data_IF_861567818708
#
_entry.id   IF_861567818708
#
_cell.length_a   1.000
_cell.length_b   1.000
_cell.length_c   1.000
_cell.angle_alpha   90.00
_cell.angle_beta   90.00
_cell.angle_gamma   90.00
#
_symmetry.space_group_name_H-M   'P 1'
#
loop_
_entity.id
_entity.type
_entity.pdbx_description
1 polymer ?
#
# COMPACT_ATOMS: atom_id res chain seq x y z
N UNK A 1 18.03 3.25 -4.38
CA UNK A 1 17.06 3.30 -3.29
C UNK A 1 15.46 2.82 -3.69
N UNK A 2 14.87 1.63 -3.38
CA UNK A 2 13.64 1.14 -3.40
C UNK A 2 12.48 1.30 -2.70
N UNK A 3 11.47 2.01 -3.29
CA UNK A 3 10.05 1.75 -2.32
C UNK A 3 9.27 0.48 -3.01
N UNK A 4 8.54 0.54 -1.82
CA UNK A 4 7.48 -0.80 -1.75
C UNK A 4 6.41 -0.12 -1.18
N UNK A 5 5.31 -0.44 -2.16
CA UNK A 5 4.02 0.14 -2.02
C UNK A 5 3.00 -1.16 -1.04
N UNK A 6 3.22 -1.06 -0.02
CA UNK A 6 2.65 -2.25 1.07
C UNK A 6 0.87 -1.61 0.87
N UNK A 7 -0.07 -2.88 0.55
CA UNK A 7 -1.39 -2.77 0.15
C UNK A 7 -1.59 -3.34 1.57
N UNK A 8 -2.33 -2.42 2.40
CA UNK A 8 -3.36 -2.83 3.31
C UNK A 8 -5.13 -3.50 3.47
N UNK A 9 -5.35 -4.62 3.13
CA UNK A 9 -6.60 -4.68 2.81
C UNK A 9 -7.29 -6.37 3.83
N UNK A 10 -8.25 -6.46 3.93
CA UNK A 10 -9.33 -7.63 4.50
C UNK A 10 -9.84 -8.42 3.43
N UNK A 11 -9.99 -9.40 3.91
CA UNK A 11 -10.88 -10.42 3.23
C UNK A 11 -12.32 -9.96 2.24
N UNK A 12 -12.79 -9.52 3.82
CA UNK A 12 -14.69 -8.81 3.38
C UNK A 12 -14.45 -7.56 2.62
N UNK A 13 -13.04 -7.22 1.61
CA UNK A 13 -13.28 -6.16 1.15
C UNK A 13 -13.56 -6.08 -0.86
N UNK A 14 -14.37 -6.29 -1.03
CA UNK A 14 -14.65 -6.99 -2.20
C UNK A 14 -14.15 -5.75 -3.65
N UNK A 15 -14.02 -4.43 -3.04
CA UNK A 15 -12.94 -3.17 -3.88
C UNK A 15 -11.66 -3.69 -3.92
N UNK A 16 -11.19 -4.40 -2.64
CA UNK A 16 -9.62 -4.88 -2.56
C UNK A 16 -9.50 -5.65 -3.89
N UNK A 17 -10.43 -6.51 -3.54
CA UNK A 17 -9.90 -7.46 -4.20
C UNK A 17 -9.95 -7.44 -5.69
N UNK A 18 -11.21 -6.85 -6.29
CA UNK A 18 -11.04 -6.27 -7.76
C UNK A 18 -9.94 -5.46 -8.11
N UNK A 19 -9.43 -4.48 -7.48
CA UNK A 19 -8.62 -3.57 -8.07
C UNK A 19 -6.56 -4.56 -7.48
N UNK A 20 -6.59 -5.47 -6.85
CA UNK A 20 -5.18 -5.90 -6.59
C UNK A 20 -4.32 -6.09 -7.73
N UNK A 21 -4.91 -7.09 -8.86
CA UNK A 21 -4.13 -6.96 -9.89
C UNK A 21 -3.60 -5.92 -11.07
N UNK A 22 -4.65 -5.24 -11.04
CA UNK A 22 -3.89 -3.70 -11.78
C UNK A 22 -2.86 -2.78 -10.47
N UNK A 23 -3.45 -2.54 -9.84
CA UNK A 23 -2.86 -1.87 -8.84
C UNK A 23 -1.05 -2.35 -8.35
N UNK A 24 -1.00 -3.98 -8.32
CA UNK A 24 0.22 -4.54 -8.35
C UNK A 24 1.27 -3.94 -9.71
N UNK A 25 0.48 -4.12 -10.87
CA UNK A 25 0.80 -4.17 -12.57
C UNK A 25 1.70 -2.61 -11.95
N UNK A 26 0.42 -1.77 -11.88
CA UNK A 26 0.97 -0.20 -11.98
C UNK A 26 2.19 -0.10 -10.85
N UNK A 27 2.42 -0.52 -10.20
CA UNK A 27 3.74 -0.21 -9.26
C UNK A 27 4.65 -0.34 -9.74
N UNK A 28 4.86 -2.18 -10.44
CA UNK A 28 5.62 -2.31 -10.90
C UNK A 28 6.14 -2.00 -11.92
N UNK A 29 5.23 -1.50 -12.63
CA UNK A 29 5.40 -0.27 -13.81
C UNK A 29 6.07 1.19 -13.65
N UNK A 30 5.97 1.76 -12.45
CA UNK A 30 7.11 2.98 -11.63
C UNK A 30 7.64 1.85 -11.32
N UNK A 31 8.55 1.14 -11.04
CA UNK A 31 9.44 0.93 -10.17
C UNK A 31 9.75 0.51 -9.18
N UNK A 32 8.09 0.21 -8.50
CA UNK A 32 7.87 -0.03 -6.99
C UNK A 32 8.07 -1.61 -6.84
N UNK A 33 8.22 -2.08 -5.16
CA UNK A 33 7.90 -3.26 -5.40
C UNK A 33 6.61 -2.86 -4.98
N UNK A 34 5.74 -4.39 -4.98
CA UNK A 34 4.04 -4.14 -4.41
C UNK A 34 3.83 -5.42 -3.16
N UNK A 35 3.67 -4.72 -2.55
CA UNK A 35 3.16 -6.49 -1.21
C UNK A 35 2.15 -6.11 -0.49
N UNK A 36 1.28 -6.98 -1.36
CA UNK A 36 -0.29 -7.02 -0.75
C UNK A 36 -0.27 -7.96 1.04
N UNK A 37 -0.40 -7.21 1.86
CA UNK A 37 -0.76 -7.23 3.04
C UNK A 37 -2.26 -7.15 3.77
N UNK A 38 -2.75 -8.62 3.33
CA UNK A 38 -4.51 -8.92 3.93
C UNK A 38 -4.13 -8.82 5.82
N UNK A 39 -5.04 -8.43 6.21
CA UNK A 39 -5.55 -8.18 7.47
C UNK A 39 -5.76 -10.14 8.70
N UNK A 40 -6.00 -10.63 7.73
CA UNK A 40 -5.89 -11.85 8.26
C UNK A 40 -5.36 -12.79 7.79
N UNK A 41 -3.95 -12.90 6.65
CA UNK A 41 -2.49 -13.10 6.62
C UNK A 41 -2.10 -12.90 7.49
N UNK A 42 -1.52 -13.89 8.70
CA UNK A 42 -1.65 -13.10 10.16
C UNK A 42 0.32 -13.02 9.41
N UNK A 43 1.11 -13.81 8.47
CA UNK A 43 2.17 -13.46 8.26
C UNK A 43 3.27 -12.19 8.03
N UNK A 44 2.19 -12.60 6.61
CA UNK A 44 2.33 -10.72 5.90
C UNK A 44 1.98 -9.53 6.95
N UNK A 45 0.72 -9.63 7.89
CA UNK A 45 0.35 -8.96 8.69
C UNK A 45 1.28 -8.76 9.68
N UNK A 46 1.83 -9.20 10.28
CA UNK A 46 2.79 -9.51 11.55
C UNK A 46 4.14 -8.82 10.99
N UNK A 47 4.36 -9.22 9.76
CA UNK A 47 5.63 -8.71 9.21
C UNK A 47 5.54 -7.12 9.40
N UNK A 48 4.23 -6.72 8.50
CA UNK A 48 4.47 -4.92 8.15
C UNK A 48 3.72 -4.48 8.88
N UNK A 49 2.61 -4.82 10.05
CA UNK A 49 1.49 -4.13 11.20
C UNK A 49 2.32 -2.80 11.75
N UNK A 50 4.29 -3.01 11.95
CA UNK A 50 4.56 -1.74 12.54
C UNK A 50 4.85 -0.82 11.76
N UNK A 51 4.88 -0.60 10.29
CA UNK A 51 4.61 0.84 9.31
C UNK A 51 2.92 0.86 9.28
N UNK A 52 2.10 -0.52 9.22
CA UNK A 52 0.54 0.36 9.33
C UNK A 52 0.35 0.89 10.48
N UNK A 53 0.76 0.61 11.90
CA UNK A 53 0.40 1.50 13.23
C UNK A 53 0.97 2.52 13.37
N UNK A 54 2.16 2.84 12.40
CA UNK A 54 2.97 4.17 12.58
C UNK A 54 2.37 5.50 11.82
N UNK A 55 1.79 4.92 10.46
CA UNK A 55 0.75 5.98 10.23
C UNK A 55 -0.50 5.90 11.01
N UNK A 56 -1.17 4.54 11.80
CA UNK A 56 -2.21 4.42 12.21
C UNK A 56 -2.20 4.10 13.30
N UNK A 57 -2.15 5.05 14.80
CA UNK A 57 -1.77 4.38 15.70
C UNK A 57 -3.04 3.01 16.55
N UNK A 58 -4.10 3.66 16.12
CA UNK A 58 -5.65 3.72 16.60
C UNK A 58 -6.30 2.96 15.64
N UNK A 59 -5.69 2.37 14.57
CA UNK A 59 -6.64 2.27 13.08
C UNK A 59 -7.45 3.54 12.63
N UNK A 60 -7.83 4.34 13.63
CA UNK A 60 -9.06 5.19 12.66
C UNK A 60 -8.23 5.87 11.61
N UNK A 61 -9.82 6.19 10.82
CA UNK A 61 -9.04 6.89 9.53
C UNK A 61 -8.69 6.52 8.38
N UNK A 62 -8.47 5.19 8.34
CA UNK A 62 -7.73 4.25 7.85
C UNK A 62 -9.27 3.66 6.61
N UNK A 63 -9.00 4.23 5.06
CA UNK A 63 -9.81 3.96 4.02
C UNK A 63 -9.38 2.34 3.03
N UNK A 64 -10.40 1.53 2.95
CA UNK A 64 -9.96 0.18 2.29
C UNK A 64 -9.84 0.38 1.08
N UNK A 65 -9.04 -0.13 -0.08
CA UNK A 65 -7.68 -0.26 0.37
C UNK A 65 -6.97 0.47 1.35
N UNK A 66 -5.83 0.44 2.13
CA UNK A 66 -5.31 1.39 2.44
C UNK A 66 -3.63 1.51 2.01
N UNK A 67 -2.89 1.79 0.79
CA UNK A 67 -1.87 1.70 0.23
C UNK A 67 -0.65 2.71 1.11
N UNK A 68 0.27 2.48 1.48
CA UNK A 68 1.64 3.23 2.10
C UNK A 68 2.96 3.18 1.09
N UNK A 69 3.54 4.27 0.23
CA UNK A 69 4.66 3.55 0.29
C UNK A 69 5.66 4.17 1.01
N UNK A 70 6.37 3.07 0.74
CA UNK A 70 7.36 3.13 1.88
C UNK A 70 9.01 2.33 1.49
N UNK A 71 9.64 3.07 2.01
CA UNK A 71 11.26 3.24 1.82
C UNK A 71 11.90 1.70 3.05
N UNK A 72 12.83 0.75 2.48
CA UNK A 72 13.25 0.32 3.61
C UNK A 72 12.19 -0.26 4.86
N UNK A 73 11.48 -1.36 4.27
CA UNK A 73 9.78 -1.51 5.00
C UNK A 73 10.04 -2.52 5.87
N UNK A 74 10.85 -3.29 6.29
CA UNK A 74 12.06 -4.31 6.67
C UNK A 74 12.43 -3.95 7.66
N UNK A 75 13.69 -3.01 7.40
CA UNK A 75 14.38 -2.32 8.42
C UNK A 75 13.99 -1.20 9.53
N UNK A 76 15.23 0.42 9.04
CA UNK A 76 14.15 1.14 9.46
C UNK A 76 13.43 2.29 8.02
N UNK A 77 12.19 1.80 8.66
CA UNK A 77 11.36 2.68 7.41
C UNK A 77 10.81 4.11 7.62
N UNK A 78 10.63 4.20 6.20
CA UNK A 78 10.03 5.64 5.86
C UNK A 78 9.11 5.89 5.19
N UNK A 79 8.09 6.37 6.01
CA UNK A 79 6.73 6.24 4.70
C UNK A 79 6.56 7.79 4.50
N UNK A 80 6.82 7.87 2.71
CA UNK A 80 6.60 8.80 1.95
C UNK A 80 5.29 9.55 1.10
N UNK A 81 4.26 8.34 1.64
CA UNK A 81 2.60 8.96 1.09
C UNK A 81 2.33 7.70 1.16
N UNK A 82 0.82 7.81 1.00
CA UNK A 82 -0.60 6.74 1.50
C UNK A 82 -1.08 7.69 0.17
N UNK A 83 -2.00 6.82 -0.50
CA UNK A 83 -3.60 6.01 -1.09
C UNK A 83 -4.52 5.47 -0.62
N UNK A 84 -5.77 6.02 -0.65
CA UNK A 84 -6.86 5.31 -0.06
C UNK A 84 -8.28 5.23 -0.34
N UNK A 85 -8.52 3.76 -0.15
CA UNK A 85 -9.96 3.77 -0.61
C UNK A 85 -10.11 3.15 -2.05
N UNK A 86 -11.49 2.72 -2.59
CA UNK A 86 -10.99 2.46 -4.16
C UNK A 86 -11.26 3.49 -5.02
N UNK A 87 -10.85 3.46 -6.25
CA UNK A 87 -10.77 4.51 -7.39
C UNK A 87 -11.14 3.90 -8.52
N UNK A 88 -11.69 4.71 -9.59
CA UNK A 88 -11.30 4.17 -11.13
C UNK A 88 -9.71 3.38 -11.38
N UNK A 89 -9.72 2.80 -12.73
CA UNK A 89 -8.65 2.30 -13.45
C UNK A 89 -7.89 3.60 -13.67
N UNK A 90 -6.57 4.26 -13.42
CA UNK A 90 -5.77 4.91 -13.89
C UNK A 90 -5.92 5.98 -12.85
N UNK A 91 -6.85 6.16 -11.85
CA UNK A 91 -6.47 7.84 -10.90
C UNK A 91 -5.21 6.71 -9.76
N UNK A 92 -5.26 5.32 -9.56
CA UNK A 92 -4.31 4.47 -9.02
C UNK A 92 -3.01 4.97 -9.32
N UNK A 93 -2.54 5.14 -10.59
CA UNK A 93 -1.04 5.78 -10.98
C UNK A 93 -0.75 6.90 -11.28
N UNK A 94 -1.90 7.78 -11.51
CA UNK A 94 -1.68 9.01 -11.15
C UNK A 94 -1.33 9.39 -9.41
N UNK A 95 -2.07 8.55 -8.97
CA UNK A 95 -2.00 9.04 -7.48
C UNK A 95 -0.46 8.63 -7.07
N UNK A 96 0.40 7.31 -7.45
CA UNK A 96 1.44 6.45 -7.13
C UNK A 96 2.40 7.46 -7.34
N UNK A 97 2.11 7.87 -8.60
CA UNK A 97 3.31 8.77 -9.45
C UNK A 97 3.27 9.67 -8.71
N UNK A 98 2.87 10.75 -8.52
CA UNK A 98 2.46 11.91 -7.31
C UNK A 98 3.38 12.12 -6.24
N UNK A 99 3.43 10.42 -5.88
CA UNK A 99 4.29 10.25 -4.75
C UNK A 99 5.48 9.78 -4.40
N UNK A 100 6.01 9.45 -5.85
CA UNK A 100 7.11 8.75 -6.23
C UNK A 100 8.38 9.98 -6.38
N UNK A 101 9.69 10.10 -5.87
CA UNK A 101 10.47 11.37 -6.26
C UNK A 101 10.37 11.42 -7.87
N UNK A 102 10.55 12.74 -8.68
CA UNK A 102 10.69 12.77 -10.33
C UNK A 102 11.38 11.79 -10.65
N UNK A 103 11.08 10.96 -11.35
CA UNK A 103 12.39 10.35 -12.35
C UNK A 103 12.71 11.08 -13.07
#
# INVERSE_FOLDING_TARGET
MTLTVLKFSSEDCGTCHRMSHYDSKVAEELGCTFVSVMLQDTEAYRKYRKVLLAQYPNKEGMGWPTYLVVEDPEGEFSIKGEIKGGMPKGDFRTKLSALLPNL
#
